data_IF_213964482558
#
_entry.id   IF_213964482558
#
_cell.length_a   1.000
_cell.length_b   1.000
_cell.length_c   1.000
_cell.angle_alpha   90.00
_cell.angle_beta   90.00
_cell.angle_gamma   90.00
#
_symmetry.space_group_name_H-M   'P 1'
#
loop_
_entity.id
_entity.type
_entity.pdbx_description
1 polymer ?
#
# COMPACT_ATOMS: atom_id res chain seq x y z
N UNK A 1 34.14 -53.95 18.89
CA UNK A 1 33.31 -53.23 19.57
C UNK A 1 32.69 -52.29 18.17
N UNK A 2 31.76 -52.51 17.92
CA UNK A 2 31.24 -51.68 17.26
C UNK A 2 30.81 -50.26 17.26
N UNK A 3 31.45 -49.23 17.10
CA UNK A 3 31.22 -48.09 17.54
C UNK A 3 30.11 -47.63 16.73
N UNK A 4 29.13 -47.09 17.07
CA UNK A 4 27.76 -47.00 16.44
C UNK A 4 28.06 -45.02 16.46
N UNK A 5 28.97 -44.42 15.53
CA UNK A 5 28.53 -42.94 15.77
C UNK A 5 26.62 -42.73 15.20
N UNK A 6 26.24 -41.91 15.84
CA UNK A 6 24.37 -41.71 15.34
C UNK A 6 25.19 -40.35 15.06
N UNK A 7 24.92 -40.50 13.96
CA UNK A 7 24.59 -39.32 12.73
C UNK A 7 23.59 -38.24 13.43
N UNK A 8 23.84 -36.66 13.81
CA UNK A 8 23.43 -35.50 14.26
C UNK A 8 22.65 -35.17 13.45
N UNK A 9 21.11 -35.31 13.57
CA UNK A 9 19.97 -34.84 12.68
C UNK A 9 20.13 -33.47 12.09
N UNK A 10 20.20 -33.24 10.84
CA UNK A 10 20.73 -32.23 10.04
C UNK A 10 19.23 -31.37 10.21
N UNK A 11 20.10 -30.40 10.85
CA UNK A 11 19.18 -29.36 11.47
C UNK A 11 19.05 -28.72 9.72
N UNK A 12 17.24 -28.26 8.92
CA UNK A 12 17.09 -27.45 7.86
C UNK A 12 17.37 -26.51 8.80
N UNK A 13 17.89 -24.91 7.85
CA UNK A 13 18.24 -23.80 7.88
C UNK A 13 16.66 -22.94 7.70
N UNK A 14 16.90 -22.35 8.58
CA UNK A 14 15.43 -21.23 8.85
C UNK A 14 15.81 -20.59 6.95
N UNK A 15 15.06 -20.33 6.46
CA UNK A 15 14.84 -19.41 5.36
C UNK A 15 13.64 -18.37 5.49
N UNK A 16 14.72 -17.11 5.19
CA UNK A 16 13.45 -15.93 5.33
C UNK A 16 13.42 -15.18 4.16
N UNK A 17 12.40 -14.07 4.09
CA UNK A 17 12.35 -13.52 2.36
C UNK A 17 12.57 -12.02 3.45
N UNK A 18 12.84 -11.29 3.15
CA UNK A 18 13.11 -9.60 3.63
C UNK A 18 12.72 -9.06 2.48
N UNK A 19 11.96 -7.65 2.62
CA UNK A 19 11.12 -7.50 1.24
C UNK A 19 10.97 -5.09 2.77
N UNK A 20 11.30 -4.45 1.77
CA UNK A 20 11.44 -2.97 2.60
C UNK A 20 10.47 -2.29 1.14
N UNK A 21 10.52 -1.41 1.46
CA UNK A 21 9.59 -0.48 0.69
C UNK A 21 8.47 -0.29 -0.17
N UNK A 22 7.28 -1.41 0.89
CA UNK A 22 5.97 -1.49 -0.06
C UNK A 22 5.51 -0.07 -0.55
N UNK A 23 5.85 1.36 0.21
CA UNK A 23 5.06 2.17 -0.14
C UNK A 23 3.59 2.41 -0.34
N UNK A 24 3.02 1.29 0.51
CA UNK A 24 1.47 1.80 0.91
C UNK A 24 0.68 0.87 -0.58
N UNK A 25 1.48 -0.20 -1.61
CA UNK A 25 0.92 -0.30 -2.39
C UNK A 25 0.76 -2.12 -2.17
N UNK A 26 -1.16 -1.96 -2.56
CA UNK A 26 -1.54 -2.63 -1.85
C UNK A 26 -1.53 -3.93 -2.81
N UNK A 27 -0.79 -4.15 -4.36
CA UNK A 27 -0.32 -4.92 -4.54
C UNK A 27 1.15 -5.70 -4.98
N UNK A 28 1.70 -4.69 -3.74
CA UNK A 28 3.24 -4.88 -3.66
C UNK A 28 2.82 -6.22 -2.59
N UNK A 29 1.99 -5.05 -1.58
CA UNK A 29 1.64 -6.02 -0.33
C UNK A 29 1.29 -7.62 -0.63
N UNK A 30 -0.03 -7.94 -1.39
CA UNK A 30 -0.41 -9.17 -1.60
C UNK A 30 0.60 -9.89 -2.42
N UNK A 31 1.58 -9.62 -3.22
CA UNK A 31 3.18 -10.07 -3.66
C UNK A 31 3.80 -10.57 -2.39
N UNK A 32 4.41 -9.74 -1.49
CA UNK A 32 4.78 -10.05 -0.40
C UNK A 32 4.59 -10.80 0.73
N UNK A 33 2.84 -11.31 0.56
CA UNK A 33 2.18 -12.03 1.48
C UNK A 33 2.32 -13.79 0.95
N UNK A 34 2.21 -13.58 -0.61
CA UNK A 34 2.15 -14.90 -1.30
C UNK A 34 4.06 -15.42 -1.28
N UNK A 35 5.06 -14.33 -1.17
CA UNK A 35 6.54 -14.77 -1.20
C UNK A 35 6.88 -16.00 -0.19
N UNK A 36 5.70 -16.30 0.96
CA UNK A 36 5.84 -16.67 2.04
C UNK A 36 5.89 -18.22 1.31
N UNK A 37 4.25 -18.89 0.68
CA UNK A 37 4.32 -19.49 -0.06
C UNK A 37 5.34 -19.92 -1.22
N UNK A 38 4.91 -18.94 -1.75
CA UNK A 38 6.07 -19.02 -3.28
C UNK A 38 7.49 -19.84 -2.98
N UNK A 39 8.20 -18.93 -2.40
CA UNK A 39 9.46 -19.09 -2.46
C UNK A 39 9.75 -20.34 -0.65
N UNK A 40 8.95 -21.00 -0.61
CA UNK A 40 8.89 -22.28 0.75
C UNK A 40 9.77 -21.44 1.83
N UNK A 41 9.23 -20.15 2.21
CA UNK A 41 10.72 -19.84 3.27
C UNK A 41 9.43 -19.91 4.94
N UNK A 42 10.42 -19.92 5.84
CA UNK A 42 9.90 -20.30 7.44
C UNK A 42 9.39 -19.31 7.53
N UNK A 43 9.87 -17.72 7.19
CA UNK A 43 9.50 -16.43 8.14
C UNK A 43 9.71 -15.32 6.73
N UNK A 44 8.89 -14.27 6.52
CA UNK A 44 8.70 -13.05 5.74
C UNK A 44 8.76 -12.23 7.10
N UNK A 45 9.54 -10.90 6.35
CA UNK A 45 10.09 -10.11 7.45
C UNK A 45 10.15 -8.71 5.99
N UNK A 46 8.96 -7.45 6.85
CA UNK A 46 8.52 -6.38 6.15
C UNK A 46 9.85 -5.23 6.72
N UNK A 47 10.35 -4.84 6.15
CA UNK A 47 11.19 -3.77 6.72
C UNK A 47 10.40 -2.31 6.32
N UNK A 48 11.16 -1.71 6.37
CA UNK A 48 11.16 0.31 6.09
C UNK A 48 9.52 0.56 6.23
N UNK A 49 8.99 1.68 5.77
CA UNK A 49 7.82 2.29 5.76
C UNK A 49 6.68 1.53 4.79
N UNK A 50 5.47 0.55 5.70
CA UNK A 50 4.80 0.23 5.13
C UNK A 50 3.82 1.54 3.90
N UNK A 51 3.77 2.28 4.64
CA UNK A 51 2.56 3.30 4.50
C UNK A 51 3.00 4.12 3.07
N UNK A 52 2.33 4.65 2.09
CA UNK A 52 2.29 5.37 1.27
C UNK A 52 2.35 6.86 1.50
N UNK A 53 3.61 7.63 0.80
CA UNK A 53 3.93 9.17 1.20
C UNK A 53 3.19 10.21 0.99
N UNK A 54 1.50 9.81 0.15
CA UNK A 54 1.13 10.20 -0.65
C UNK A 54 -0.65 10.93 -0.14
N UNK A 55 -1.40 11.92 0.57
CA UNK A 55 -2.73 12.00 0.70
C UNK A 55 -3.33 12.71 -0.53
N UNK A 56 -4.47 12.02 -0.88
CA UNK A 56 -4.66 12.78 -2.21
C UNK A 56 -6.04 12.79 -1.62
N UNK A 57 -6.41 14.13 -1.65
CA UNK A 57 -7.93 15.01 -1.47
C UNK A 57 -8.50 14.50 -2.66
N UNK A 58 -9.91 14.05 -2.43
CA UNK A 58 -11.01 14.08 -3.58
C UNK A 58 -12.26 14.88 -2.93
N UNK A 59 -12.11 16.17 -3.63
CA UNK A 59 -13.01 17.32 -3.65
C UNK A 59 -14.26 16.98 -4.37
N UNK A 60 -14.96 17.34 -3.34
CA UNK A 60 -16.16 17.01 -4.45
C UNK A 60 -16.84 18.67 -4.74
N UNK A 61 -17.12 19.21 -5.72
CA UNK A 61 -17.64 19.87 -6.44
C UNK A 61 -19.03 20.54 -6.00
N UNK A 62 -19.24 21.38 -5.96
CA UNK A 62 -21.20 22.03 -5.75
C UNK A 62 -21.73 21.48 -7.26
N UNK A 63 -21.80 21.39 -7.76
CA UNK A 63 -22.14 20.54 -9.39
C UNK A 63 -22.70 18.96 -8.94
N UNK A 64 -22.17 18.42 -7.68
CA UNK A 64 -22.35 16.97 -7.78
C UNK A 64 -21.15 15.57 -8.26
N UNK A 65 -20.56 16.57 -9.02
CA UNK A 65 -18.59 15.85 -9.02
C UNK A 65 -18.01 15.96 -8.09
N UNK A 66 -16.92 14.81 -8.52
CA UNK A 66 -15.49 14.75 -7.39
C UNK A 66 -14.55 15.47 -8.30
N UNK A 67 -13.21 15.99 -7.76
CA UNK A 67 -12.12 16.10 -8.44
C UNK A 67 -11.13 15.81 -7.80
N UNK A 68 -9.78 15.59 -8.21
CA UNK A 68 -8.62 14.84 -7.62
C UNK A 68 -7.56 15.21 -8.60
N UNK A 69 -6.33 15.49 -7.90
CA UNK A 69 -5.38 15.96 -8.51
C UNK A 69 -4.16 14.85 -7.84
N UNK A 70 -3.91 14.24 -9.19
CA UNK A 70 -2.88 13.05 -8.90
C UNK A 70 -1.57 12.75 -10.11
N UNK A 71 -0.41 12.77 -9.20
CA UNK A 71 0.53 12.97 -10.32
C UNK A 71 0.27 14.31 -11.23
N UNK A 72 0.58 15.34 -10.69
CA UNK A 72 -0.27 16.56 -11.69
C UNK A 72 -0.82 17.21 -12.57
N UNK A 73 -2.15 15.65 -12.65
CA UNK A 73 -3.46 15.56 -13.43
C UNK A 73 -4.27 15.96 -12.66
N UNK A 74 -5.38 16.75 -13.05
CA UNK A 74 -6.41 17.19 -12.64
C UNK A 74 -7.81 16.30 -13.10
N UNK A 75 -7.99 15.10 -12.60
CA UNK A 75 -9.41 14.11 -13.19
C UNK A 75 -10.78 14.87 -12.34
N UNK A 76 -11.40 15.16 -12.98
CA UNK A 76 -12.88 15.58 -13.56
C UNK A 76 -13.69 14.09 -13.44
N UNK A 77 -14.70 13.70 -11.94
CA UNK A 77 -14.89 12.77 -11.73
C UNK A 77 -15.94 12.40 -11.71
N UNK A 78 -17.40 12.41 -13.11
CA UNK A 78 -18.73 12.70 -13.09
C UNK A 78 -19.87 11.83 -12.55
N UNK A 79 -19.09 10.37 -12.47
CA UNK A 79 -20.22 9.53 -11.86
C UNK A 79 -19.20 8.64 -10.55
N UNK A 80 -20.04 7.58 -9.70
CA UNK A 80 -19.96 7.15 -8.99
C UNK A 80 -19.01 5.91 -9.46
N UNK A 81 -19.10 5.65 -10.46
CA UNK A 81 -18.35 4.39 -11.21
C UNK A 81 -16.31 4.80 -11.24
N UNK A 82 -16.72 6.08 -11.74
CA UNK A 82 -15.04 7.47 -12.34
C UNK A 82 -14.92 7.18 -10.90
N UNK A 83 -15.24 7.45 -9.42
CA UNK A 83 -14.46 7.61 -8.49
C UNK A 83 -13.98 6.18 -7.81
N UNK A 84 -15.08 5.23 -7.78
CA UNK A 84 -14.52 3.95 -7.57
C UNK A 84 -13.33 3.39 -8.38
N UNK A 85 -13.13 3.99 -9.56
CA UNK A 85 -12.34 3.41 -10.66
C UNK A 85 -10.50 3.99 -10.02
N UNK A 86 -11.06 5.66 -9.73
CA UNK A 86 -9.65 6.34 -9.32
C UNK A 86 -9.58 5.58 -7.88
N UNK A 87 -10.49 5.52 -6.30
CA UNK A 87 -9.88 5.15 -5.42
C UNK A 87 -9.35 3.62 -5.80
N UNK A 88 -9.67 2.92 -6.54
CA UNK A 88 -8.50 1.86 -6.88
C UNK A 88 -7.43 1.52 -7.59
N UNK A 89 -6.95 3.08 -8.01
CA UNK A 89 -5.97 3.65 -8.59
C UNK A 89 -4.96 4.17 -7.62
N UNK A 90 -5.79 4.47 -6.74
CA UNK A 90 -4.68 5.26 -5.62
C UNK A 90 -3.99 3.92 -4.83
N UNK A 91 -5.02 3.06 -4.29
CA UNK A 91 -5.13 2.01 -3.73
C UNK A 91 -3.88 0.97 -4.43
N UNK A 92 -3.90 0.81 -5.55
CA UNK A 92 -2.92 0.13 -6.10
C UNK A 92 -1.12 0.81 -6.24
N UNK A 93 -1.32 2.34 -6.04
CA UNK A 93 -0.62 3.62 -5.99
C UNK A 93 0.03 3.58 -4.69
N UNK A 94 -0.74 2.74 -3.66
CA UNK A 94 -0.93 3.10 -2.26
C UNK A 94 -0.89 4.56 -1.34
N UNK A 95 -1.49 5.41 -2.49
CA UNK A 95 -2.05 6.63 -2.00
C UNK A 95 -3.08 6.91 -1.13
N UNK A 96 -2.99 7.44 0.36
CA UNK A 96 -3.83 7.50 0.91
C UNK A 96 -5.19 8.60 0.27
N UNK A 97 -6.24 8.47 0.63
CA UNK A 97 -7.58 9.24 0.04
C UNK A 97 -8.75 9.60 1.11
N UNK A 98 -8.89 11.16 0.45
CA UNK A 98 -10.36 11.34 1.19
C UNK A 98 -11.06 12.16 0.71
N UNK A 99 -12.14 11.54 0.84
CA UNK A 99 -12.99 12.69 0.33
C UNK A 99 -13.83 13.89 1.11
N UNK A 100 -13.79 14.62 0.60
CA UNK A 100 -14.36 16.04 1.83
C UNK A 100 -14.79 17.17 0.56
N UNK A 101 -15.38 18.14 1.14
CA UNK A 101 -16.24 18.92 0.94
C UNK A 101 -15.15 20.23 0.11
N UNK A 102 -15.86 21.09 -1.23
CA UNK A 102 -14.54 21.76 -1.34
C UNK A 102 -14.28 22.98 0.05
N UNK A 103 -15.07 22.96 0.47
CA UNK A 103 -14.85 24.55 1.60
C UNK A 103 -14.38 23.56 2.74
N UNK A 104 -14.12 22.64 3.26
CA UNK A 104 -13.48 21.37 4.29
C UNK A 104 -11.94 21.68 3.52
N UNK A 105 -11.77 21.54 2.66
CA UNK A 105 -10.27 21.55 1.50
C UNK A 105 -9.58 22.64 1.59
N UNK A 106 -10.58 23.64 1.39
CA UNK A 106 -10.01 25.24 1.25
C UNK A 106 -9.77 25.52 3.00
N UNK A 107 -10.43 25.39 3.59
CA UNK A 107 -9.86 25.21 5.08
C UNK A 107 -8.66 24.24 5.58
N UNK A 108 -8.71 23.22 5.55
CA UNK A 108 -7.67 22.77 5.69
C UNK A 108 -5.88 23.40 5.05
N UNK A 109 -6.45 24.16 4.01
CA UNK A 109 -5.12 24.24 2.84
C UNK A 109 -4.79 25.71 3.16
N UNK A 110 -5.47 26.15 4.18
CA UNK A 110 -5.50 28.03 4.92
C UNK A 110 -4.65 27.81 6.15
N UNK A 111 -4.70 26.46 6.51
CA UNK A 111 -4.22 26.12 7.81
C UNK A 111 -2.51 25.86 7.82
N UNK A 112 -1.51 26.68 8.26
CA UNK A 112 -0.10 26.83 7.85
C UNK A 112 0.42 25.29 9.13
N UNK A 113 -0.50 25.14 9.69
CA UNK A 113 0.21 24.06 10.82
C UNK A 113 -0.41 22.22 10.29
N UNK A 114 -0.98 22.00 9.11
CA UNK A 114 -1.43 20.81 8.90
C UNK A 114 0.01 20.08 7.98
#
# INVERSE_FOLDING_TARGET
MSFLFSKKPKKNPTRLFFATDLHGSERTFRKFINAGKFYDVNVIVMGGDIQGKLMIPIIKESNGRHRATVQGRTEQLATEEELKALMGKLDILGFYYRVMEEDEFRALQADPKS
#
